data_IF_586870393433
#
_entry.id   IF_586870393433
#
_cell.length_a   1.000
_cell.length_b   1.000
_cell.length_c   1.000
_cell.angle_alpha   90.00
_cell.angle_beta   90.00
_cell.angle_gamma   90.00
#
_symmetry.space_group_name_H-M   'P 1'
#
loop_
_entity.id
_entity.type
_entity.pdbx_description
1 polymer ?
#
# COMPACT_ATOMS: atom_id res chain seq x y z
N UNK A 1 -12.39 19.06 3.40
CA UNK A 1 -11.77 18.88 2.02
C UNK A 1 -11.65 17.46 2.03
N UNK A 2 -11.70 16.34 1.38
CA UNK A 2 -11.44 14.64 2.23
C UNK A 2 -10.22 14.16 1.33
N UNK A 3 -9.42 13.95 1.80
CA UNK A 3 -8.28 13.63 1.48
C UNK A 3 -8.01 11.86 1.61
N UNK A 4 -7.67 11.43 0.01
CA UNK A 4 -7.24 9.99 0.41
C UNK A 4 -5.98 9.91 -0.35
N UNK A 5 -5.32 8.64 0.69
CA UNK A 5 -4.58 8.03 -0.16
C UNK A 5 -4.45 6.71 -0.92
N UNK A 6 -4.28 6.78 -2.35
CA UNK A 6 -4.45 5.68 -2.81
C UNK A 6 -3.25 4.70 -2.96
N UNK A 7 -2.95 3.79 -3.01
CA UNK A 7 -1.63 2.79 -3.19
C UNK A 7 -2.02 1.82 -4.30
N UNK A 8 -1.10 1.59 -5.41
CA UNK A 8 -1.64 1.00 -6.56
C UNK A 8 0.37 -0.37 -6.03
N UNK A 9 -0.30 -1.10 -6.29
CA UNK A 9 0.68 -2.61 -6.78
C UNK A 9 1.78 -2.54 -7.98
N UNK A 10 2.13 -3.49 -8.17
CA UNK A 10 3.35 -3.78 -9.32
C UNK A 10 2.10 -4.21 -10.29
N UNK A 11 1.40 -4.97 -10.24
CA UNK A 11 0.47 -5.51 -11.35
C UNK A 11 -0.50 -4.84 -12.10
N UNK A 12 -0.84 -3.51 -10.79
CA UNK A 12 -1.78 -2.62 -11.55
C UNK A 12 -0.95 -1.36 -12.16
N UNK A 13 0.06 -1.50 -12.36
CA UNK A 13 0.93 -0.80 -13.16
C UNK A 13 1.85 -1.07 -14.34
N UNK A 14 1.90 -2.30 -14.52
CA UNK A 14 2.39 -3.23 -15.46
C UNK A 14 2.68 -2.84 -16.67
N UNK A 15 1.59 -2.14 -17.04
CA UNK A 15 1.80 -1.82 -18.69
C UNK A 15 1.33 -0.51 -18.81
N UNK A 16 1.59 0.95 -19.57
CA UNK A 16 0.98 1.84 -19.82
C UNK A 16 -0.32 2.29 -19.76
N UNK A 17 -1.14 1.33 -20.80
CA UNK A 17 -2.30 1.15 -20.62
C UNK A 17 -3.17 1.26 -19.48
N UNK A 18 -2.52 0.65 -18.24
CA UNK A 18 -2.76 0.40 -16.60
C UNK A 18 -2.76 1.68 -15.81
N UNK A 19 -1.68 2.22 -16.33
CA UNK A 19 -1.01 3.29 -15.68
C UNK A 19 -2.10 5.01 -16.39
N UNK A 20 -2.28 4.72 -17.59
CA UNK A 20 -3.57 5.42 -18.28
C UNK A 20 -4.94 5.64 -17.87
N UNK A 21 -5.48 4.43 -17.71
CA UNK A 21 -6.47 4.17 -16.81
C UNK A 21 -6.89 4.74 -15.41
N UNK A 22 -5.62 4.41 -14.56
CA UNK A 22 -5.48 4.90 -13.12
C UNK A 22 -5.59 6.22 -13.34
N UNK A 23 -4.79 7.12 -14.07
CA UNK A 23 -4.66 8.31 -14.47
C UNK A 23 -6.14 8.75 -14.70
N UNK A 24 -6.85 8.43 -15.64
CA UNK A 24 -8.31 8.77 -16.04
C UNK A 24 -9.35 8.46 -14.87
N UNK A 25 -9.29 7.56 -13.78
CA UNK A 25 -9.89 7.37 -12.46
C UNK A 25 -9.71 8.37 -11.28
N UNK A 26 -8.27 8.47 -11.29
CA UNK A 26 -7.70 9.71 -10.46
C UNK A 26 -8.50 10.74 -10.84
N UNK A 27 -8.11 11.18 -12.22
CA UNK A 27 -9.13 12.33 -12.61
C UNK A 27 -10.44 12.49 -12.18
N UNK A 28 -11.06 11.73 -12.44
CA UNK A 28 -12.38 11.76 -11.89
C UNK A 28 -12.73 12.13 -10.47
N UNK A 29 -12.37 11.42 -9.74
CA UNK A 29 -11.96 11.73 -8.47
C UNK A 29 -11.69 13.00 -8.01
N UNK A 30 -10.95 13.77 -8.39
CA UNK A 30 -10.48 14.99 -8.55
C UNK A 30 -11.78 16.22 -8.58
N UNK A 31 -12.36 15.63 -10.21
CA UNK A 31 -13.34 16.35 -10.12
C UNK A 31 -14.73 16.08 -9.46
N UNK A 32 -14.68 14.54 -8.54
CA UNK A 32 -15.48 15.13 -7.59
C UNK A 32 -15.56 15.93 -6.28
N UNK A 33 -14.24 16.68 -6.20
CA UNK A 33 -13.37 17.03 -5.69
C UNK A 33 -12.73 16.98 -4.12
N UNK A 34 -12.39 15.57 -4.68
CA UNK A 34 -11.43 14.83 -3.26
C UNK A 34 -10.10 15.62 -3.59
N UNK A 35 -9.30 15.71 -2.38
CA UNK A 35 -7.88 15.71 -2.67
C UNK A 35 -7.10 13.79 -2.84
N UNK A 36 -6.30 14.06 -3.89
CA UNK A 36 -5.61 12.69 -3.93
C UNK A 36 -3.97 12.30 -3.86
N UNK A 37 -3.76 11.78 -2.87
CA UNK A 37 -2.39 11.81 -2.91
C UNK A 37 -2.27 9.65 -3.11
N UNK A 38 -1.11 9.61 -4.13
CA UNK A 38 -0.91 8.54 -4.95
C UNK A 38 0.16 8.07 -4.66
N UNK A 39 0.40 6.89 -4.27
CA UNK A 39 1.73 5.83 -3.68
C UNK A 39 1.86 4.63 -4.78
N UNK A 40 3.01 4.76 -5.49
CA UNK A 40 3.22 3.43 -6.55
C UNK A 40 4.50 2.69 -6.40
N UNK A 41 4.24 1.22 -6.39
CA UNK A 41 5.03 0.33 -6.43
C UNK A 41 5.93 0.15 -7.70
N UNK A 42 6.81 -0.30 -7.58
CA UNK A 42 7.40 -0.69 -9.01
C UNK A 42 6.76 -1.26 -10.17
N UNK A 43 6.83 -1.07 -11.85
CA UNK A 43 6.07 -2.05 -12.55
C UNK A 43 6.47 -3.29 -12.82
N UNK A 44 5.08 -4.24 -12.83
CA UNK A 44 4.82 -5.71 -12.55
C UNK A 44 6.29 -6.59 -11.65
N UNK A 45 7.40 -6.57 -12.26
CA UNK A 45 8.39 -7.48 -11.98
C UNK A 45 9.72 -6.70 -12.15
N UNK A 46 9.62 -5.73 -12.10
CA UNK A 46 10.65 -4.33 -12.58
C UNK A 46 11.86 -4.34 -11.05
N UNK A 47 11.49 -4.90 -9.66
CA UNK A 47 11.97 -4.77 -8.36
C UNK A 47 12.68 -6.54 -8.27
N UNK A 48 12.38 -7.67 -9.11
CA UNK A 48 12.76 -8.78 -9.26
C UNK A 48 13.80 -8.85 -10.37
N UNK A 49 13.52 -8.05 -11.17
CA UNK A 49 14.68 -8.05 -12.05
C UNK A 49 15.70 -7.11 -12.24
N UNK A 50 15.56 -6.05 -11.25
CA UNK A 50 16.77 -5.19 -10.53
C UNK A 50 17.78 -6.51 -9.89
N UNK A 51 16.68 -6.76 -8.72
CA UNK A 51 17.65 -7.82 -7.88
C UNK A 51 18.51 -9.09 -8.50
N UNK A 52 17.97 -9.16 -9.57
CA UNK A 52 18.77 -10.48 -10.52
C UNK A 52 19.93 -9.74 -11.28
N UNK A 53 19.70 -8.72 -11.84
CA UNK A 53 20.93 -7.95 -12.22
C UNK A 53 22.07 -8.04 -11.22
N UNK A 54 21.83 -7.37 -10.02
CA UNK A 54 22.65 -7.18 -8.57
C UNK A 54 23.61 -8.86 -8.50
N UNK A 55 22.66 -9.65 -8.38
CA UNK A 55 23.26 -10.87 -8.11
C UNK A 55 23.74 -11.65 -9.15
N UNK A 56 23.58 -11.42 -10.72
CA UNK A 56 24.34 -11.77 -11.43
C UNK A 56 26.08 -11.22 -11.29
N UNK A 57 25.97 -9.51 -10.68
CA UNK A 57 27.17 -9.01 -10.96
C UNK A 57 27.85 -9.56 -9.39
N UNK A 58 26.87 -10.10 -8.17
CA UNK A 58 27.48 -10.06 -6.54
C UNK A 58 27.09 -11.28 -5.91
N UNK A 59 27.35 -12.39 -5.61
CA UNK A 59 26.99 -13.36 -4.86
C UNK A 59 26.58 -12.91 -3.82
N UNK A 60 27.11 -11.41 -3.14
CA UNK A 60 26.11 -10.84 -1.95
C UNK A 60 27.29 -9.70 -2.05
N UNK A 61 25.34 -8.97 -2.87
CA UNK A 61 25.78 -7.26 -2.90
C UNK A 61 25.53 -6.76 -1.52
N UNK A 62 26.07 -5.49 -1.38
CA UNK A 62 25.60 -4.83 -0.59
C UNK A 62 24.22 -4.60 -0.30
N UNK A 63 23.81 -4.31 0.79
CA UNK A 63 22.89 -4.16 0.73
C UNK A 63 21.95 -2.36 0.67
N UNK A 64 22.88 -1.40 1.24
CA UNK A 64 22.92 -0.21 0.96
C UNK A 64 22.97 0.28 -0.82
N UNK A 65 23.77 -1.05 -1.15
CA UNK A 65 23.58 -0.21 -2.97
C UNK A 65 22.32 -1.29 -3.73
N UNK A 66 22.07 -2.54 -2.56
CA UNK A 66 20.84 -2.83 -3.23
C UNK A 66 19.40 -2.41 -2.85
N UNK A 67 19.52 -1.23 -1.92
CA UNK A 67 18.19 -0.54 -1.66
C UNK A 67 18.64 0.81 -2.46
N UNK A 68 19.44 1.53 -3.10
CA UNK A 68 19.38 2.37 -3.78
C UNK A 68 19.09 2.00 -5.43
N UNK A 69 19.72 0.50 -5.50
CA UNK A 69 19.23 -0.02 -6.86
C UNK A 69 17.30 -0.01 -6.88
N UNK A 70 16.87 -0.89 -5.88
CA UNK A 70 15.69 -1.41 -6.25
C UNK A 70 15.00 0.11 -5.83
N UNK A 71 15.02 1.03 -5.23
CA UNK A 71 14.24 2.18 -5.07
C UNK A 71 13.78 2.76 -6.46
N UNK A 72 15.17 2.63 -7.46
CA UNK A 72 14.67 3.44 -8.60
C UNK A 72 13.18 2.55 -9.69
N UNK A 73 13.17 1.71 -9.40
CA UNK A 73 11.92 0.84 -9.72
C UNK A 73 9.99 1.74 -9.43
N UNK A 74 10.18 2.38 -8.24
CA UNK A 74 9.57 3.14 -8.07
C UNK A 74 9.36 4.57 -8.30
N UNK A 75 10.38 4.82 -8.43
CA UNK A 75 10.68 6.44 -9.03
C UNK A 75 10.27 6.88 -10.25
N UNK A 76 10.88 5.27 -11.39
CA UNK A 76 10.21 5.15 -12.99
C UNK A 76 8.85 5.46 -12.63
N UNK A 77 8.08 4.57 -12.12
CA UNK A 77 6.70 4.36 -11.95
C UNK A 77 6.18 5.71 -11.30
N UNK A 78 6.63 6.41 -10.01
CA UNK A 78 5.77 7.98 -9.87
C UNK A 78 6.58 8.94 -11.07
N UNK A 79 7.38 9.11 -11.58
CA UNK A 79 7.64 9.47 -13.03
C UNK A 79 6.50 9.63 -14.23
N UNK A 80 6.56 8.06 -14.14
CA UNK A 80 5.11 7.96 -15.38
C UNK A 80 3.94 8.26 -14.90
N UNK A 81 3.32 7.93 -13.87
CA UNK A 81 1.74 8.03 -13.49
C UNK A 81 1.46 9.70 -13.11
N UNK A 82 2.92 10.22 -12.83
CA UNK A 82 2.88 11.95 -13.26
C UNK A 82 2.77 12.54 -14.34
N UNK A 83 3.22 11.69 -15.49
CA UNK A 83 3.33 12.35 -17.28
C UNK A 83 1.91 11.85 -17.28
N UNK A 84 1.24 10.58 -17.05
CA UNK A 84 0.00 10.26 -17.32
C UNK A 84 -1.07 11.47 -16.88
N UNK A 85 -1.00 11.89 -15.71
CA UNK A 85 -2.12 12.98 -15.04
C UNK A 85 -1.89 14.27 -15.99
N UNK A 86 -0.26 15.15 -16.24
CA UNK A 86 -0.09 15.37 -16.64
C UNK A 86 -1.09 15.86 -18.20
N UNK A 87 -0.65 14.69 -19.02
CA UNK A 87 -1.66 14.47 -20.22
C UNK A 87 -2.92 14.95 -20.17
N UNK A 88 -3.47 14.29 -19.27
CA UNK A 88 -4.73 14.92 -18.93
C UNK A 88 -5.75 15.71 -18.67
N UNK A 89 -4.23 17.21 -18.28
CA UNK A 89 -4.37 18.65 -17.83
C UNK A 89 -4.33 18.86 -16.41
N UNK A 90 -3.92 17.42 -15.65
CA UNK A 90 -3.95 17.85 -14.20
C UNK A 90 -2.86 18.34 -13.89
N UNK A 91 -2.39 18.94 -12.70
CA UNK A 91 -0.98 19.37 -12.01
C UNK A 91 -1.00 18.38 -11.22
N UNK A 92 0.43 17.53 -11.46
CA UNK A 92 0.82 16.24 -11.01
C UNK A 92 2.51 16.47 -10.55
N UNK A 93 2.60 15.91 -9.36
CA UNK A 93 3.92 16.04 -9.04
C UNK A 93 4.82 14.83 -8.51
N UNK A 94 5.76 14.44 -9.12
CA UNK A 94 6.58 12.86 -8.52
C UNK A 94 7.35 13.11 -7.44
N UNK A 95 7.50 12.44 -6.18
CA UNK A 95 8.58 12.65 -5.24
C UNK A 95 8.86 11.41 -4.80
N UNK A 96 10.45 11.55 -4.37
CA UNK A 96 10.94 9.85 -4.01
C UNK A 96 10.47 10.25 -2.27
N UNK A 97 11.04 8.71 -1.68
CA UNK A 97 10.99 8.75 0.13
C UNK A 97 11.52 9.81 0.19
N UNK A 98 12.89 10.31 -0.26
CA UNK A 98 13.30 11.46 0.21
C UNK A 98 12.66 12.76 0.11
N UNK A 99 12.05 13.15 -0.68
CA UNK A 99 11.53 14.38 -1.45
C UNK A 99 10.18 14.27 -0.59
N UNK A 100 9.39 13.05 0.02
CA UNK A 100 8.06 13.07 1.12
C UNK A 100 8.56 13.06 2.11
N UNK A 101 9.76 12.78 2.86
CA UNK A 101 10.19 13.42 3.55
C UNK A 101 10.22 11.92 4.80
N UNK A 102 10.02 10.90 4.30
CA UNK A 102 10.17 9.56 4.70
C UNK A 102 11.14 9.07 5.34
N UNK A 103 11.59 9.47 6.96
CA UNK A 103 12.52 9.46 7.57
C UNK A 103 12.50 7.63 7.83
N UNK A 104 13.68 7.24 8.02
CA UNK A 104 14.29 5.52 8.69
C UNK A 104 15.20 5.44 9.03
N UNK A 105 14.71 4.34 10.10
CA UNK A 105 16.59 3.41 10.66
C UNK A 105 17.14 3.27 9.03
N UNK A 106 18.71 2.93 9.78
CA UNK A 106 20.02 2.38 9.00
C UNK A 106 19.58 0.82 8.69
N UNK A 107 18.62 0.37 8.76
CA UNK A 107 18.38 -0.80 8.31
C UNK A 107 17.96 -1.24 7.22
N UNK A 108 19.10 -1.59 6.27
CA UNK A 108 18.66 -1.43 4.79
C UNK A 108 18.33 -2.72 4.56
N UNK A 109 17.47 -2.67 3.57
CA UNK A 109 16.36 -4.30 3.24
C UNK A 109 14.68 -3.98 3.89
N UNK A 110 15.07 -3.67 5.42
CA UNK A 110 14.22 -3.70 6.06
C UNK A 110 14.21 -2.75 6.70
N UNK A 111 14.03 -1.71 6.36
CA UNK A 111 14.24 -0.39 7.29
C UNK A 111 12.82 0.13 7.79
N UNK A 112 12.66 0.67 8.64
CA UNK A 112 11.34 1.01 9.98
C UNK A 112 11.24 2.23 9.45
N UNK A 113 10.00 2.85 9.27
CA UNK A 113 9.77 4.27 8.98
C UNK A 113 9.75 4.89 10.71
N UNK A 114 10.86 6.02 11.14
CA UNK A 114 10.71 7.02 12.49
C UNK A 114 9.60 7.90 12.54
N UNK A 115 9.17 8.76 11.28
CA UNK A 115 8.76 10.36 11.01
C UNK A 115 9.09 10.20 9.81
N UNK A 116 7.63 11.24 9.51
CA UNK A 116 7.42 11.79 8.66
C UNK A 116 7.09 13.26 8.28
N UNK A 117 8.35 14.21 7.88
CA UNK A 117 8.01 15.49 7.14
C UNK A 117 7.28 15.67 5.92
N UNK A 118 6.04 16.02 6.15
CA UNK A 118 4.90 15.84 5.41
C UNK A 118 4.34 17.01 4.97
N UNK A 119 5.14 18.18 5.53
CA UNK A 119 5.55 20.22 4.99
C UNK A 119 5.21 19.52 3.77
N UNK A 120 6.29 19.23 2.73
CA UNK A 120 6.04 19.47 0.95
C UNK A 120 5.17 19.17 0.60
N UNK A 121 4.93 17.80 0.83
CA UNK A 121 3.28 17.36 0.55
C UNK A 121 1.85 17.95 0.70
N UNK A 122 1.35 18.70 1.87
CA UNK A 122 0.95 19.57 2.39
C UNK A 122 1.00 20.84 1.22
N UNK A 123 2.14 21.33 1.21
CA UNK A 123 2.30 22.31 0.18
C UNK A 123 2.20 22.30 -1.05
N UNK A 124 2.20 21.05 -1.67
CA UNK A 124 1.81 20.78 -3.01
C UNK A 124 0.66 20.41 -3.20
N UNK A 125 -0.16 19.56 -2.49
CA UNK A 125 -1.54 19.45 -2.42
C UNK A 125 -2.70 21.16 -2.38
N UNK A 126 -1.75 21.82 -1.52
CA UNK A 126 -2.25 23.41 -1.36
C UNK A 126 -2.25 23.83 -2.49
N UNK A 127 -1.32 24.23 -3.50
CA UNK A 127 -1.01 24.31 -4.71
C UNK A 127 -1.72 23.70 -5.97
N UNK A 128 -2.51 22.73 -5.29
CA UNK A 128 -3.12 21.97 -6.37
C UNK A 128 -2.63 21.25 -7.31
N UNK A 129 -1.66 20.58 -6.90
CA UNK A 129 -0.93 19.27 -7.10
C UNK A 129 -1.47 18.03 -6.72
N UNK A 130 -1.45 17.28 -7.59
CA UNK A 130 -1.61 15.57 -6.90
C UNK A 130 -0.02 14.92 -7.18
N UNK A 131 -0.08 14.78 -5.75
CA UNK A 131 1.17 14.40 -5.51
C UNK A 131 1.58 13.11 -5.50
N UNK A 132 2.53 12.36 -6.57
CA UNK A 132 3.06 10.68 -6.65
C UNK A 132 4.33 10.83 -5.60
N UNK A 133 4.22 9.96 -4.99
CA UNK A 133 4.89 9.73 -3.79
C UNK A 133 5.72 8.08 -4.56
N UNK A 134 6.89 7.57 -4.78
CA UNK A 134 7.74 6.62 -5.11
C UNK A 134 7.47 5.50 -3.24
N UNK A 135 6.81 4.71 -3.37
CA UNK A 135 6.49 3.75 -2.59
C UNK A 135 8.09 2.61 -1.74
N UNK A 136 7.80 2.14 -0.43
CA UNK A 136 8.92 1.51 -0.61
C UNK A 136 10.06 1.78 -0.03
N UNK A 137 9.85 3.46 0.12
CA UNK A 137 11.68 3.50 0.45
C UNK A 137 11.78 5.16 1.02
N UNK A 138 12.49 5.07 1.73
CA UNK A 138 12.77 6.27 2.46
C UNK A 138 14.13 6.71 2.42
N UNK A 139 14.94 7.31 3.72
CA UNK A 139 15.92 7.75 3.80
C UNK A 139 16.39 7.93 4.79
N UNK A 140 17.51 7.81 5.47
CA UNK A 140 17.90 7.61 7.17
C UNK A 140 18.94 9.38 7.10
N UNK A 141 19.33 8.80 8.49
CA UNK A 141 20.27 10.08 9.24
C UNK A 141 21.45 10.44 8.12
N UNK A 142 22.12 9.79 7.11
CA UNK A 142 23.04 10.13 6.25
C UNK A 142 22.68 10.14 5.10
N UNK A 143 21.03 10.64 5.10
CA UNK A 143 20.64 10.97 3.70
C UNK A 143 20.70 9.72 2.69
N UNK A 144 20.98 8.44 3.09
CA UNK A 144 21.13 7.35 1.98
C UNK A 144 19.75 6.55 1.77
N UNK A 145 19.86 6.41 1.04
CA UNK A 145 18.17 5.64 0.42
C UNK A 145 18.04 4.55 1.26
N UNK A 146 17.23 3.95 1.99
CA UNK A 146 16.84 2.84 2.41
C UNK A 146 15.33 2.22 1.62
N UNK A 147 15.24 0.63 1.92
CA UNK A 147 13.82 0.29 1.65
C UNK A 147 13.49 -0.64 2.21
N UNK A 148 11.93 -0.35 2.73
CA UNK A 148 11.26 -0.79 3.87
C UNK A 148 11.12 -2.39 4.13
N UNK A 149 11.27 -2.95 2.77
CA UNK A 149 11.08 -4.66 2.56
C UNK A 149 9.98 -4.77 2.52
N UNK A 150 9.08 -6.34 2.34
CA UNK A 150 8.51 -6.87 1.72
C UNK A 150 7.19 -5.89 2.00
N UNK A 151 5.90 -5.76 1.45
CA UNK A 151 4.97 -4.91 1.70
C UNK A 151 5.07 -3.49 1.98
N UNK A 152 6.27 -3.14 1.22
CA UNK A 152 6.49 -1.70 1.83
C UNK A 152 5.87 -0.63 1.21
N UNK A 153 5.09 -0.78 -0.04
CA UNK A 153 4.64 0.46 -0.64
C UNK A 153 3.23 0.44 0.11
N UNK A 154 2.55 -0.92 0.61
CA UNK A 154 1.60 -0.66 1.79
C UNK A 154 1.93 0.14 2.83
N UNK A 155 3.32 -0.15 3.43
CA UNK A 155 3.73 0.78 4.61
C UNK A 155 3.63 2.19 4.62
N UNK A 156 4.74 2.21 3.03
CA UNK A 156 4.55 3.90 2.89
C UNK A 156 3.12 4.47 2.81
N UNK A 157 2.18 3.65 2.00
CA UNK A 157 0.58 4.49 1.74
C UNK A 157 -0.18 4.41 3.34
N UNK A 158 -0.25 3.41 4.70
CA UNK A 158 -0.73 3.81 5.56
C UNK A 158 -0.19 4.54 6.27
N UNK A 159 1.73 4.94 6.55
CA UNK A 159 2.36 5.92 7.19
C UNK A 159 1.74 6.86 6.79
N UNK A 160 1.43 7.65 5.62
CA UNK A 160 1.20 8.67 4.94
C UNK A 160 0.49 8.77 5.66
N UNK A 161 -1.20 8.47 4.95
CA UNK A 161 -2.20 8.44 4.98
C UNK A 161 -2.80 8.87 6.68
N UNK A 162 -1.89 8.51 7.45
CA UNK A 162 -1.81 8.13 8.70
C UNK A 162 -0.90 10.14 9.40
N UNK A 163 0.17 10.31 8.72
CA UNK A 163 0.74 11.49 8.92
C UNK A 163 -0.02 12.73 8.00
N UNK A 164 -0.81 12.63 7.01
CA UNK A 164 -1.22 13.40 6.25
C UNK A 164 -2.69 13.89 6.89
N UNK A 165 -2.90 12.75 7.80
CA UNK A 165 -5.05 12.64 8.56
C UNK A 165 -5.41 12.54 7.61
N UNK A 166 -5.30 11.75 6.65
CA UNK A 166 -6.40 11.30 5.55
C UNK A 166 -7.34 10.46 6.04
N UNK A 167 -8.84 10.70 5.48
CA UNK A 167 -9.74 10.48 5.67
C UNK A 167 -10.05 8.71 5.13
N UNK A 168 -8.91 8.30 4.26
CA UNK A 168 -8.86 6.89 4.24
C UNK A 168 -7.60 6.76 3.36
N UNK A 169 -7.21 5.32 3.43
CA UNK A 169 -6.04 4.73 2.72
C UNK A 169 -6.60 3.42 1.47
N UNK A 170 -6.95 3.98 0.33
CA UNK A 170 -7.51 2.95 -0.55
C UNK A 170 -6.02 2.27 -0.97
N UNK A 171 -6.03 0.67 -1.01
CA UNK A 171 -5.01 -0.25 -1.54
C UNK A 171 -5.61 -1.14 -2.64
N UNK A 172 -5.26 -0.69 -3.55
CA UNK A 172 -5.88 -1.18 -5.11
C UNK A 172 -4.71 -2.25 -5.49
N UNK A 173 -5.21 -3.52 -5.37
CA UNK A 173 -4.39 -5.01 -6.19
C UNK A 173 -5.14 -5.85 -7.11
N UNK A 174 -4.72 -6.85 -7.39
CA UNK A 174 -5.21 -7.62 -8.24
C UNK A 174 -6.46 -8.52 -7.60
N UNK A 175 -7.27 -8.23 -6.63
CA UNK A 175 -8.37 -8.99 -5.90
C UNK A 175 -8.92 -7.50 -5.04
N UNK A 176 -10.63 -8.38 -5.52
CA UNK A 176 -11.64 -7.66 -4.99
C UNK A 176 -11.71 -6.89 -4.07
N UNK A 177 -11.06 -7.70 -2.80
CA UNK A 177 -11.08 -7.68 -1.41
C UNK A 177 -10.29 -8.49 -0.55
N UNK A 178 -10.60 -9.23 0.55
CA UNK A 178 -10.78 -10.25 1.52
C UNK A 178 -11.87 -10.74 1.32
N UNK A 179 -11.74 -12.22 0.96
CA UNK A 179 -12.62 -13.33 0.82
C UNK A 179 -13.07 -14.22 2.22
N UNK A 180 -13.82 -15.09 2.54
CA UNK A 180 -13.84 -15.66 3.56
C UNK A 180 -12.98 -17.30 3.56
N UNK A 181 -12.74 -17.43 2.52
CA UNK A 181 -11.47 -18.49 1.89
C UNK A 181 -10.75 -17.83 0.21
N UNK A 182 -10.02 -18.45 -0.03
CA UNK A 182 -9.14 -18.27 -1.10
C UNK A 182 -10.00 -18.76 -2.24
N UNK A 183 -10.69 -18.04 -2.77
CA UNK A 183 -11.41 -18.15 -4.18
C UNK A 183 -10.41 -18.82 -5.06
N UNK A 184 -9.74 -19.52 -4.74
CA UNK A 184 -9.14 -20.40 -6.23
C UNK A 184 -9.20 -21.69 -5.70
N UNK A 185 -9.50 -22.22 -4.35
CA UNK A 185 -9.65 -23.52 -3.77
C UNK A 185 -11.04 -23.50 -3.26
N UNK A 186 -11.83 -22.49 -2.50
CA UNK A 186 -12.61 -22.89 -2.43
C UNK A 186 -14.00 -21.95 -3.58
N UNK A 187 -14.95 -22.67 -3.98
CA UNK A 187 -15.44 -21.35 -5.37
C UNK A 187 -17.14 -21.15 -4.78
N UNK A 188 -17.45 -21.73 -3.35
CA UNK A 188 -18.03 -20.48 -2.73
C UNK A 188 -17.52 -19.98 -1.80
N UNK A 189 -16.34 -19.07 -1.70
CA UNK A 189 -15.61 -17.66 -0.95
C UNK A 189 -16.28 -16.33 -0.97
N UNK A 190 -17.02 -16.00 -0.28
CA UNK A 190 -17.49 -14.69 -0.61
C UNK A 190 -16.44 -13.42 0.24
N UNK A 191 -17.21 -12.35 -0.49
CA UNK A 191 -16.24 -11.26 -0.45
C UNK A 191 -16.37 -11.02 1.45
N UNK A 192 -15.40 -10.40 2.22
CA UNK A 192 -15.45 -9.45 3.06
C UNK A 192 -15.94 -8.41 3.04
N UNK A 193 -17.14 -7.78 3.08
CA UNK A 193 -17.26 -6.09 2.95
C UNK A 193 -16.29 -5.23 4.32
N UNK A 194 -16.49 -5.88 5.76
CA UNK A 194 -16.50 -5.14 6.68
C UNK A 194 -14.57 -6.31 7.52
N UNK A 195 -13.74 -5.63 8.05
CA UNK A 195 -13.41 -6.56 8.84
C UNK A 195 -12.77 -5.86 10.34
N UNK A 196 -12.45 -5.90 11.50
CA UNK A 196 -11.29 -5.46 12.55
C UNK A 196 -10.23 -5.21 11.75
N UNK A 197 -9.76 -4.66 13.08
CA UNK A 197 -7.67 -4.65 12.20
C UNK A 197 -7.25 -5.94 12.84
N UNK A 198 -7.83 -6.42 13.86
CA UNK A 198 -7.34 -7.75 14.54
C UNK A 198 -7.52 -8.65 13.47
N UNK A 199 -9.26 -8.68 13.46
CA UNK A 199 -9.06 -10.14 12.01
C UNK A 199 -8.64 -9.91 10.97
N UNK A 200 -8.05 -8.89 10.36
CA UNK A 200 -7.30 -8.59 9.33
C UNK A 200 -5.51 -9.26 9.77
N UNK A 201 -5.14 -8.99 10.73
CA UNK A 201 -3.75 -8.90 10.92
C UNK A 201 -3.48 -10.92 11.01
N UNK A 202 -4.99 -11.42 11.82
CA UNK A 202 -4.65 -12.70 11.67
C UNK A 202 -4.64 -13.26 10.55
N UNK A 203 -5.77 -12.68 9.57
CA UNK A 203 -5.57 -13.23 8.08
C UNK A 203 -4.26 -12.85 7.35
N UNK A 204 -3.79 -11.91 7.68
CA UNK A 204 -2.61 -11.26 6.70
C UNK A 204 -1.14 -12.66 7.03
N UNK A 205 -1.44 -12.63 8.56
CA UNK A 205 -0.01 -13.57 8.96
C UNK A 205 -0.25 -14.97 8.74
N UNK A 206 -0.92 -15.50 8.04
CA UNK A 206 -1.60 -17.03 7.57
C UNK A 206 -1.73 -16.29 5.50
N UNK A 207 -1.31 -15.43 5.00
CA UNK A 207 -1.26 -15.36 3.46
C UNK A 207 -2.21 -14.34 2.77
N UNK A 208 -3.28 -13.77 3.46
CA UNK A 208 -3.70 -12.94 3.01
C UNK A 208 -3.43 -12.04 2.44
N UNK A 209 -4.16 -10.78 1.17
CA UNK A 209 -3.37 -10.24 0.35
C UNK A 209 -2.65 -8.67 1.02
N UNK A 210 -2.54 -8.62 2.14
CA UNK A 210 -2.20 -7.53 2.66
C UNK A 210 -0.68 -7.44 3.71
N UNK A 211 0.05 -7.06 3.88
CA UNK A 211 1.12 -7.08 4.76
C UNK A 211 0.97 -6.78 6.20
N UNK A 212 1.12 -7.52 7.33
CA UNK A 212 0.79 -7.06 8.78
C UNK A 212 1.13 -5.97 9.00
N UNK A 213 2.36 -5.75 8.80
CA UNK A 213 3.27 -4.17 8.98
C UNK A 213 2.07 -3.19 9.14
N UNK A 214 1.31 -2.99 7.36
CA UNK A 214 0.94 -2.08 7.45
C UNK A 214 -0.87 -1.84 7.80
N UNK A 215 -1.43 -3.00 8.54
CA UNK A 215 -2.38 -3.50 9.18
C UNK A 215 -1.86 -3.01 10.98
N UNK A 216 -0.87 -2.87 11.21
CA UNK A 216 -0.35 -2.49 12.56
C UNK A 216 -0.47 -1.54 12.57
N UNK A 217 0.05 -0.51 11.80
CA UNK A 217 0.03 0.68 11.31
C UNK A 217 -1.46 1.49 10.89
N UNK A 218 -1.79 0.73 10.39
CA UNK A 218 -3.87 1.23 10.77
C UNK A 218 -4.28 1.40 12.03
N UNK A 219 -4.22 0.01 12.60
CA UNK A 219 -4.56 -0.36 13.77
C UNK A 219 -3.83 0.88 14.72
N UNK A 220 -2.79 1.09 14.73
CA UNK A 220 -1.48 2.48 15.85
C UNK A 220 -2.21 3.82 15.66
N UNK A 221 -2.56 3.99 14.66
CA UNK A 221 -2.72 5.49 14.03
C UNK A 221 -4.16 5.41 13.72
N UNK A 222 -5.25 4.28 13.81
CA UNK A 222 -6.82 4.43 13.66
C UNK A 222 -6.96 4.65 12.22
N UNK A 223 -6.41 4.28 10.88
CA UNK A 223 -6.37 4.71 9.84
C UNK A 223 -7.19 3.95 9.40
N UNK A 224 -8.50 3.91 8.81
CA UNK A 224 -9.21 3.03 7.83
C UNK A 224 -8.37 2.73 7.03
N UNK A 225 -8.69 1.82 6.32
CA UNK A 225 -8.19 0.70 4.58
C UNK A 225 -9.19 0.25 3.95
N UNK A 226 -9.32 0.84 2.66
CA UNK A 226 -10.04 0.12 1.90
C UNK A 226 -9.26 -1.14 1.00
N UNK A 227 -9.26 -2.32 0.91
CA UNK A 227 -8.63 -3.26 -0.01
C UNK A 227 -9.63 -3.17 -1.07
N UNK A 228 -9.29 -2.62 -2.81
CA UNK A 228 -10.05 -2.54 -3.88
C UNK A 228 -9.25 -3.25 -5.08
N UNK A 229 -10.27 -3.61 -5.87
CA UNK A 229 -9.39 -4.00 -7.13
C UNK A 229 -9.56 -2.95 -7.99
N UNK A 230 -7.98 -3.40 -8.63
CA UNK A 230 -7.19 -2.12 -9.04
C UNK A 230 -7.97 -2.51 -11.37
N UNK A 231 -8.83 -3.42 -11.36
CA UNK A 231 -9.51 -3.49 -12.51
C UNK A 231 -10.95 -3.50 -12.52
N UNK A 232 -11.68 -3.73 -11.50
CA UNK A 232 -13.14 -3.63 -11.50
C UNK A 232 -13.72 -2.47 -10.46
N UNK A 233 -14.68 -1.94 -10.94
CA UNK A 233 -15.39 -1.00 -9.73
C UNK A 233 -16.23 -1.31 -8.65
N UNK A 234 -15.51 -2.19 -7.61
CA UNK A 234 -16.30 -2.65 -7.01
C UNK A 234 -15.77 -1.96 -5.47
N UNK A 235 -16.60 -2.17 -4.46
CA UNK A 235 -16.55 -1.19 -2.97
C UNK A 235 -15.30 -1.87 -2.13
N UNK A 236 -14.86 -3.20 -2.33
CA UNK A 236 -13.48 -3.90 -1.76
C UNK A 236 -14.34 -4.55 -0.58
N UNK A 237 -13.04 -4.10 0.66
CA UNK A 237 -13.32 -4.54 1.98
C UNK A 237 -12.66 -3.39 2.77
N UNK A 238 -13.41 -3.29 3.67
CA UNK A 238 -12.81 -2.11 4.55
C UNK A 238 -12.03 -2.41 5.86
N UNK A 239 -11.10 -2.24 6.44
CA UNK A 239 -10.43 -2.99 7.54
C UNK A 239 -10.50 -1.38 8.54
N UNK A 240 -10.90 -1.47 9.60
CA UNK A 240 -11.00 0.08 10.63
C UNK A 240 -11.49 -0.55 11.76
N UNK A 241 -11.83 0.15 12.63
CA UNK A 241 -12.36 -0.02 14.02
C UNK A 241 -13.74 0.14 13.48
N UNK A 242 -15.18 -0.27 14.24
CA UNK A 242 -16.73 -0.20 14.10
C UNK A 242 -16.88 1.14 14.43
N UNK A 243 -16.35 2.00 15.51
CA UNK A 243 -16.42 3.51 15.69
C UNK A 243 -16.09 4.39 14.41
N UNK A 244 -14.89 4.45 13.92
CA UNK A 244 -15.20 4.75 12.55
C UNK A 244 -15.38 4.35 11.30
N UNK A 245 -15.65 2.88 11.34
CA UNK A 245 -16.89 2.81 9.72
C UNK A 245 -18.10 3.73 10.30
N UNK A 246 -18.39 3.62 11.30
CA UNK A 246 -20.08 4.34 11.46
C UNK A 246 -20.02 5.97 11.13
N UNK A 247 -18.52 6.92 11.71
CA UNK A 247 -18.46 7.57 10.95
C UNK A 247 -18.30 8.21 9.81
N UNK A 248 -17.58 7.17 9.18
CA UNK A 248 -16.98 7.13 7.99
C UNK A 248 -18.58 6.81 6.65
N UNK A 249 -19.27 6.12 7.63
CA UNK A 249 -21.01 6.31 6.81
C UNK A 249 -21.81 7.15 7.07
N UNK A 250 -21.66 7.87 8.46
CA UNK A 250 -22.02 8.98 8.73
C UNK A 250 -21.82 10.42 7.24
N UNK A 251 -20.62 10.35 7.32
CA UNK A 251 -20.22 11.34 6.08
C UNK A 251 -20.30 11.23 4.89
N UNK A 252 -20.75 9.72 4.69
CA UNK A 252 -20.73 9.64 2.99
C UNK A 252 -19.59 8.91 2.54
N UNK A 253 -19.15 8.79 2.93
CA UNK A 253 -17.82 8.32 2.66
C UNK A 253 -17.83 6.99 1.91
N UNK A 254 -18.77 5.80 2.94
CA UNK A 254 -18.83 4.70 2.51
C UNK A 254 -20.66 4.94 2.42
N UNK A 255 -21.35 4.31 1.32
CA UNK A 255 -22.43 4.22 1.06
C UNK A 255 -23.10 2.89 1.39
N UNK A 256 -22.56 1.73 1.49
CA UNK A 256 -23.21 0.66 1.84
C UNK A 256 -23.72 0.34 3.34
N UNK A 257 -24.66 0.10 3.99
CA UNK A 257 -24.90 -0.38 5.11
C UNK A 257 -23.99 -1.53 5.41
N UNK A 258 -23.04 -1.90 6.09
CA UNK A 258 -22.20 -2.76 6.74
C UNK A 258 -22.67 -3.17 8.02
N UNK A 259 -23.72 -4.39 8.22
CA UNK A 259 -23.52 -5.06 9.78
C UNK A 259 -22.70 -5.43 9.61
N UNK A 260 -22.11 -5.50 11.30
CA UNK A 260 -21.40 -6.63 11.73
C UNK A 260 -21.42 -7.76 11.63
N UNK A 261 -20.45 -8.67 11.10
CA UNK A 261 -20.70 -9.94 10.39
C UNK A 261 -20.58 -10.60 11.89
N UNK A 262 -21.77 -11.65 12.78
CA UNK A 262 -21.30 -12.10 14.16
C UNK A 262 -21.02 -13.45 13.50
N UNK A 263 -20.21 -13.81 12.93
CA UNK A 263 -20.22 -15.23 12.49
C UNK A 263 -19.22 -15.83 13.45
N UNK A 264 -18.70 -16.79 14.22
CA UNK A 264 -17.63 -17.32 14.71
C UNK A 264 -16.29 -17.69 14.38
N UNK A 265 -16.71 -17.80 13.11
CA UNK A 265 -15.31 -17.72 11.96
C UNK A 265 -15.86 -16.93 11.10
N UNK A 266 -14.54 -16.03 10.87
CA UNK A 266 -15.07 -14.52 9.89
C UNK A 266 -14.30 -15.10 8.54
N UNK A 267 -13.15 -15.91 8.50
CA UNK A 267 -12.42 -16.36 7.07
C UNK A 267 -11.56 -17.80 7.60
N UNK A 268 -11.22 -18.14 6.74
CA UNK A 268 -10.03 -19.14 6.41
C UNK A 268 -8.74 -19.01 5.67
N UNK A 269 -7.74 -19.07 6.03
CA UNK A 269 -6.38 -19.16 5.34
C UNK A 269 -5.54 -19.85 5.39
N UNK A 270 -4.53 -20.32 4.35
CA UNK A 270 -4.03 -21.42 4.19
C UNK A 270 -2.76 -21.04 3.41
N UNK A 271 -1.51 -21.43 4.29
CA UNK A 271 -0.04 -21.23 3.62
C UNK A 271 -0.12 -22.51 2.96
N UNK A 272 0.48 -22.72 1.78
CA UNK A 272 1.05 -24.10 1.19
C UNK A 272 2.77 -23.72 1.46
N UNK A 273 3.40 -24.82 0.52
CA UNK A 273 4.69 -25.13 1.09
C UNK A 273 5.69 -25.18 2.25
N UNK A 274 4.86 -25.49 3.51
CA UNK A 274 5.61 -25.54 4.70
C UNK A 274 6.23 -26.47 5.17
N UNK A 275 7.13 -26.12 5.83
CA UNK A 275 7.71 -27.45 6.51
C UNK A 275 8.18 -27.46 7.60
N UNK A 276 7.51 -28.43 8.49
CA UNK A 276 7.66 -28.56 9.85
C UNK A 276 8.94 -29.15 10.49
N UNK A 277 9.68 -28.25 11.28
CA UNK A 277 10.63 -28.81 11.97
C UNK A 277 10.32 -29.02 13.18
N UNK A 278 10.34 -30.35 14.13
CA UNK A 278 10.44 -30.55 15.34
C UNK A 278 11.76 -30.92 16.27
N UNK A 279 12.28 -30.00 17.31
CA UNK A 279 13.61 -30.06 17.93
C UNK A 279 13.27 -31.19 19.29
N UNK A 280 13.68 -31.96 19.44
CA UNK A 280 12.95 -33.24 20.52
C UNK A 280 14.53 -32.44 21.07
N UNK A 281 14.29 -32.79 22.92
CA UNK A 281 14.98 -33.01 24.05
C UNK A 281 16.26 -31.77 23.77
N UNK A 282 16.54 -30.86 23.70
CA UNK A 282 16.91 -29.45 23.80
C UNK A 282 17.56 -28.79 25.22
N UNK A 283 18.67 -29.35 25.43
CA UNK A 283 19.01 -28.77 27.23
C UNK A 283 18.85 -27.49 27.48
N UNK A 284 18.32 -27.58 28.80
CA UNK A 284 18.21 -25.98 29.36
C UNK A 284 19.81 -25.36 29.07
#
# INVERSE_FOLDING_TARGET
MEIIVRKYGGTSLDSIAKIKKIAETTKKSINEGKKIVLVVSAMGKSTDELLKKAKMLSSHPDTRELDLLMSSGEIVSSALMSIALQELGLKAISLTGFQAGIDTNSTFGEAQIISIDNKRIHDEINNGQIVVIAGFQGYNENFEITTLGRGGSDTTAVALAASLKADICEVYTDVEGIFTADPKIVKNAKKIDYLSYEDMLELANYGAKMHPRSIELGLHYNMPIIIKSSFENKTGTIICNIEKLNDLQKRGIILNQITENRNKVTGVTSEGNISKITLHSIPD
#
